data_IF_528180575179
#
_entry.id   IF_528180575179
#
_cell.length_a   1.000
_cell.length_b   1.000
_cell.length_c   1.000
_cell.angle_alpha   90.00
_cell.angle_beta   90.00
_cell.angle_gamma   90.00
#
_symmetry.space_group_name_H-M   'P 1'
#
loop_
_entity.id
_entity.type
_entity.pdbx_description
1 polymer ?
#
# COMPACT_ATOMS: atom_id res chain seq x y z
N UNK A 1 9.42 -21.13 10.01
CA UNK A 1 9.56 -20.17 11.37
C UNK A 1 9.74 -18.61 11.01
N UNK A 2 8.05 -17.47 10.98
CA UNK A 2 7.95 -16.25 10.70
C UNK A 2 9.33 -15.94 12.03
N UNK A 3 10.11 -15.48 11.27
CA UNK A 3 10.79 -14.06 12.23
C UNK A 3 9.96 -13.38 12.94
N UNK A 4 9.67 -12.77 13.74
CA UNK A 4 9.56 -11.58 14.18
C UNK A 4 10.23 -10.63 13.87
N UNK A 5 9.87 -9.22 13.40
CA UNK A 5 10.28 -8.31 12.65
C UNK A 5 11.56 -7.64 13.66
N UNK A 6 12.45 -8.84 14.26
CA UNK A 6 13.35 -7.89 15.30
C UNK A 6 14.16 -6.83 14.45
N UNK A 7 14.46 -5.65 14.76
CA UNK A 7 15.28 -4.70 14.67
C UNK A 7 15.12 -3.90 13.50
N UNK A 8 14.18 -3.90 12.61
CA UNK A 8 14.02 -2.48 10.95
C UNK A 8 14.16 -0.79 12.33
N UNK A 9 15.08 -0.72 11.93
CA UNK A 9 15.72 1.29 12.38
C UNK A 9 14.87 1.76 11.75
N UNK A 10 13.59 2.46 12.47
CA UNK A 10 12.96 3.74 11.76
C UNK A 10 12.96 4.89 12.75
N UNK A 11 13.83 6.14 11.56
CA UNK A 11 13.72 7.32 11.87
C UNK A 11 12.39 7.98 12.04
N UNK A 12 12.01 8.55 13.00
CA UNK A 12 10.70 9.54 13.69
C UNK A 12 10.97 10.86 12.90
N UNK A 13 10.39 11.55 11.99
CA UNK A 13 10.85 12.85 11.63
C UNK A 13 9.55 13.36 12.34
N UNK A 14 9.72 14.53 13.42
CA UNK A 14 8.09 15.30 13.28
C UNK A 14 8.57 16.75 14.36
N UNK A 15 8.28 17.69 14.53
CA UNK A 15 8.76 19.09 15.08
C UNK A 15 8.23 19.25 16.76
N UNK A 16 7.02 18.62 16.76
CA UNK A 16 6.32 18.15 18.13
C UNK A 16 7.15 17.34 18.77
N UNK A 17 7.93 17.85 19.97
CA UNK A 17 8.51 16.95 20.82
C UNK A 17 7.80 15.92 21.48
N UNK A 18 6.44 16.17 22.03
CA UNK A 18 5.93 14.86 22.53
C UNK A 18 5.37 13.85 21.59
N UNK A 19 4.47 14.52 20.50
CA UNK A 19 4.23 13.56 19.39
C UNK A 19 5.18 12.38 18.61
N UNK A 20 6.51 13.32 18.60
CA UNK A 20 7.91 12.75 18.31
C UNK A 20 8.32 11.66 19.05
N UNK A 21 8.18 11.83 20.47
CA UNK A 21 8.75 10.54 21.91
C UNK A 21 7.51 10.09 21.79
N UNK A 22 6.30 9.86 21.44
CA UNK A 22 5.26 9.03 21.37
C UNK A 22 5.59 8.39 20.37
N UNK A 23 5.68 8.64 19.18
CA UNK A 23 5.57 7.84 18.02
C UNK A 23 6.98 6.82 18.58
N UNK A 24 8.31 7.05 18.65
CA UNK A 24 9.36 6.88 19.17
C UNK A 24 9.25 5.41 19.58
N UNK A 25 8.58 5.84 21.09
CA UNK A 25 8.34 5.02 21.97
C UNK A 25 7.50 3.91 21.72
N UNK A 26 6.61 4.04 21.26
CA UNK A 26 5.62 3.34 20.50
C UNK A 26 6.01 2.54 19.25
N UNK A 27 6.84 2.61 18.26
CA UNK A 27 8.07 1.80 17.57
C UNK A 27 8.44 0.97 18.13
N UNK A 28 9.60 1.81 19.01
CA UNK A 28 9.81 0.77 20.01
C UNK A 28 9.35 -0.63 20.76
N UNK A 29 8.08 -0.19 21.29
CA UNK A 29 7.24 -1.50 22.02
C UNK A 29 6.15 -2.30 21.05
N UNK A 30 6.80 -1.78 19.52
CA UNK A 30 6.09 -2.75 18.52
C UNK A 30 7.44 -3.94 17.78
N UNK A 31 8.68 -3.62 18.44
CA UNK A 31 9.81 -4.48 18.51
C UNK A 31 10.87 -3.65 17.72
N UNK A 32 10.39 -2.52 16.68
CA UNK A 32 11.72 -2.19 15.74
C UNK A 32 12.18 -1.13 16.49
N UNK A 33 13.33 -0.44 16.27
CA UNK A 33 14.58 0.34 16.65
C UNK A 33 14.30 1.74 16.36
N UNK A 34 13.87 2.65 17.18
CA UNK A 34 13.20 4.11 16.73
C UNK A 34 14.03 5.09 16.77
N UNK A 35 14.34 5.70 16.31
CA UNK A 35 15.00 6.98 16.28
C UNK A 35 14.56 7.95 16.17
N UNK A 36 15.04 9.58 16.43
CA UNK A 36 14.35 10.48 16.41
C UNK A 36 14.85 11.67 15.49
N UNK A 37 14.41 12.63 15.12
CA UNK A 37 14.83 13.64 14.45
C UNK A 37 13.46 14.89 14.53
N UNK A 38 14.01 16.10 15.00
CA UNK A 38 13.78 17.27 15.50
C UNK A 38 12.84 17.72 14.08
N UNK A 39 13.50 17.46 13.05
CA UNK A 39 12.97 18.27 11.50
C UNK A 39 13.35 17.66 10.12
N UNK A 40 13.34 18.58 9.21
CA UNK A 40 13.91 17.48 7.87
C UNK A 40 15.47 17.76 7.59
N UNK A 41 15.76 18.52 7.96
CA UNK A 41 17.50 19.03 7.93
C UNK A 41 18.20 17.86 9.03
N UNK A 42 17.76 18.01 10.28
CA UNK A 42 18.33 16.96 11.22
C UNK A 42 18.24 15.66 10.42
N UNK A 43 17.28 15.12 10.15
CA UNK A 43 16.74 13.59 9.31
C UNK A 43 17.53 13.65 8.20
N UNK A 44 17.80 14.22 7.36
CA UNK A 44 18.99 14.27 6.71
C UNK A 44 20.53 14.14 6.95
N UNK A 45 20.85 14.32 7.99
CA UNK A 45 22.06 14.67 8.76
C UNK A 45 22.03 13.05 9.18
N UNK A 46 21.46 13.00 9.90
CA UNK A 46 21.07 10.95 10.58
C UNK A 46 21.64 10.04 9.29
N UNK A 47 20.41 10.18 8.30
CA UNK A 47 20.61 9.69 7.27
C UNK A 47 21.79 10.03 6.60
N UNK A 48 22.89 10.31 6.38
CA UNK A 48 24.25 10.61 5.94
C UNK A 48 25.21 10.06 6.87
N UNK A 49 24.72 10.15 8.42
CA UNK A 49 25.76 8.97 9.64
C UNK A 49 25.05 7.36 9.06
N UNK A 50 23.80 7.33 9.59
CA UNK A 50 24.11 5.97 9.59
C UNK A 50 22.49 6.15 8.64
N UNK A 51 22.19 5.55 8.25
CA UNK A 51 20.84 5.50 6.91
C UNK A 51 20.06 4.34 7.68
N UNK A 52 18.48 5.11 7.99
CA UNK A 52 17.58 3.74 8.61
C UNK A 52 17.02 3.28 7.55
N UNK A 53 15.89 1.89 7.83
CA UNK A 53 15.52 0.83 6.90
C UNK A 53 14.45 1.41 6.66
N UNK A 54 14.05 2.72 7.36
CA UNK A 54 12.74 3.30 7.23
C UNK A 54 12.58 4.97 8.05
N UNK A 55 12.17 5.65 7.39
CA UNK A 55 11.83 6.88 7.50
C UNK A 55 10.13 7.27 7.87
N UNK A 56 9.97 7.76 9.04
CA UNK A 56 8.41 8.15 8.81
C UNK A 56 8.23 9.45 9.66
N UNK A 57 7.87 10.08 8.38
CA UNK A 57 8.05 11.94 8.23
C UNK A 57 6.66 12.67 8.67
N UNK A 58 6.31 13.68 9.70
CA UNK A 58 5.53 14.23 9.37
C UNK A 58 5.82 15.11 7.80
N UNK A 59 4.45 15.87 7.57
CA UNK A 59 4.60 16.86 6.07
C UNK A 59 4.51 18.35 6.56
N UNK A 60 4.01 18.52 7.51
CA UNK A 60 4.38 20.50 7.94
C UNK A 60 5.23 20.37 9.16
N UNK A 61 6.38 20.68 8.54
CA UNK A 61 7.26 21.11 9.38
C UNK A 61 8.23 21.97 9.08
N UNK A 62 8.70 22.97 10.27
CA UNK A 62 9.41 24.34 9.59
C UNK A 62 10.68 23.75 9.26
N UNK A 63 11.14 24.67 8.12
CA UNK A 63 12.19 24.59 7.28
C UNK A 63 11.94 23.69 6.37
N UNK A 64 12.95 22.31 6.53
CA UNK A 64 12.30 21.48 5.03
C UNK A 64 11.37 20.47 5.47
N UNK A 65 10.59 20.70 5.12
CA UNK A 65 8.74 20.04 4.89
C UNK A 65 9.22 18.21 4.91
N UNK A 66 8.05 17.77 5.18
CA UNK A 66 8.32 16.22 5.11
C UNK A 66 8.14 16.35 3.39
N UNK A 67 7.81 16.47 2.61
CA UNK A 67 7.43 16.09 0.83
C UNK A 67 8.71 16.93 0.47
N UNK A 68 9.55 17.75 0.78
CA UNK A 68 10.82 18.19 0.42
C UNK A 68 12.12 16.46 1.15
N UNK A 69 11.35 16.73 2.03
CA UNK A 69 12.40 15.38 2.63
C UNK A 69 12.06 14.24 2.19
N UNK A 70 10.92 13.73 1.62
CA UNK A 70 10.66 12.49 0.90
C UNK A 70 11.37 12.41 -0.55
N UNK A 71 10.97 13.51 -1.16
CA UNK A 71 12.12 13.93 -2.62
C UNK A 71 13.41 13.63 -2.31
N UNK A 72 14.11 13.93 -1.34
CA UNK A 72 15.69 14.35 -1.03
C UNK A 72 16.15 12.61 -0.49
N UNK A 73 15.41 12.13 0.10
CA UNK A 73 15.59 10.81 0.62
C UNK A 73 15.72 10.26 -1.00
N UNK A 74 14.38 10.14 -1.61
CA UNK A 74 14.04 9.17 -2.58
C UNK A 74 15.44 9.25 -3.44
N UNK A 75 15.72 10.93 -4.02
CA UNK A 75 16.97 10.92 -4.83
C UNK A 75 18.37 10.49 -4.30
N UNK A 76 18.97 10.68 -3.63
CA UNK A 76 20.03 10.54 -2.73
C UNK A 76 19.96 8.24 -2.25
N UNK A 77 18.85 8.33 -1.44
CA UNK A 77 18.94 7.01 -1.33
C UNK A 77 17.40 6.47 -1.48
N UNK A 78 17.42 5.84 -2.84
CA UNK A 78 16.51 5.40 -3.44
C UNK A 78 15.89 3.94 -2.50
N UNK A 79 16.85 3.13 -1.45
CA UNK A 79 16.14 1.82 -1.68
C UNK A 79 15.60 2.16 0.10
N UNK A 80 15.84 3.53 0.77
CA UNK A 80 15.10 4.17 1.92
C UNK A 80 13.53 4.33 1.81
N UNK A 81 12.59 3.56 2.12
CA UNK A 81 11.01 3.98 2.36
C UNK A 81 10.73 4.66 3.15
N UNK A 82 9.67 5.56 2.37
CA UNK A 82 9.41 7.09 3.29
C UNK A 82 7.89 6.46 3.75
N UNK A 83 7.62 6.71 4.49
CA UNK A 83 5.90 6.54 5.30
C UNK A 83 5.89 8.48 5.64
N UNK A 84 4.62 8.64 5.30
CA UNK A 84 4.58 9.98 5.78
C UNK A 84 2.93 10.43 6.04
N UNK A 85 3.61 10.88 7.49
CA UNK A 85 1.95 11.61 8.11
C UNK A 85 2.00 12.86 7.72
N UNK A 86 -0.02 12.62 7.69
CA UNK A 86 -0.87 13.78 6.69
C UNK A 86 -1.79 14.10 8.31
N UNK A 87 -1.91 15.69 8.10
CA UNK A 87 -2.93 16.24 9.63
C UNK A 87 -3.74 16.41 9.29
N UNK A 88 -4.64 15.92 7.93
CA UNK A 88 -6.12 16.82 7.17
C UNK A 88 -6.62 15.82 6.36
N UNK A 89 -7.86 15.65 6.28
CA UNK A 89 -8.51 14.29 5.13
C UNK A 89 -8.62 15.14 3.72
N UNK A 90 -7.53 15.31 3.36
CA UNK A 90 -6.89 15.73 2.15
C UNK A 90 -6.67 14.73 1.61
N UNK A 91 -6.87 14.23 0.56
CA UNK A 91 -6.33 13.42 -0.09
C UNK A 91 -5.12 13.74 -1.34
N UNK A 92 -5.62 15.34 -1.49
CA UNK A 92 -4.46 15.93 -2.21
C UNK A 92 -3.25 15.66 -1.23
N UNK A 93 -3.04 15.64 -0.20
CA UNK A 93 -1.88 15.25 0.35
C UNK A 93 -0.79 14.51 0.50
N UNK A 94 -2.33 13.45 0.47
CA UNK A 94 -1.51 11.79 0.17
C UNK A 94 -1.54 11.32 -0.59
N UNK A 95 -2.17 12.13 -1.92
CA UNK A 95 -1.02 11.58 -3.34
C UNK A 95 -0.40 12.57 -3.63
N UNK A 96 -0.16 13.99 -3.14
CA UNK A 96 1.53 14.39 -3.13
C UNK A 96 2.09 13.54 -2.24
N UNK A 97 2.36 13.15 -1.27
CA UNK A 97 2.67 12.43 -0.65
C UNK A 97 3.55 11.15 -1.28
N UNK A 98 2.72 10.46 -2.05
CA UNK A 98 2.83 9.54 -3.01
C UNK A 98 3.92 9.67 -4.49
N UNK A 99 3.74 10.58 -5.03
CA UNK A 99 4.03 11.06 -5.97
C UNK A 99 5.16 11.82 -5.33
N UNK A 100 5.91 12.47 -4.49
CA UNK A 100 6.77 13.09 -4.15
C UNK A 100 7.51 12.01 -3.53
N UNK A 101 7.23 10.21 -3.82
CA UNK A 101 7.99 9.10 -3.67
C UNK A 101 8.08 8.47 -2.27
N UNK A 102 7.10 8.93 -1.37
CA UNK A 102 6.67 7.99 -0.37
C UNK A 102 5.91 6.87 -0.65
N UNK A 103 6.50 5.78 0.12
CA UNK A 103 6.49 4.52 -0.10
C UNK A 103 4.69 3.85 0.64
N UNK A 104 4.15 5.09 1.42
CA UNK A 104 2.76 4.92 2.27
C UNK A 104 2.59 6.15 2.92
N UNK A 105 1.29 6.37 3.60
CA UNK A 105 0.91 7.60 4.23
C UNK A 105 0.03 6.80 5.47
N UNK A 106 0.36 7.95 6.51
CA UNK A 106 -0.58 7.58 7.41
C UNK A 106 -1.76 8.78 7.78
N UNK A 107 -2.83 8.65 8.32
CA UNK A 107 -3.42 10.23 8.37
C UNK A 107 -3.24 9.88 9.74
N UNK A 108 -3.19 11.58 10.35
CA UNK A 108 -3.48 11.80 11.48
C UNK A 108 -4.67 12.25 12.27
N UNK A 109 -5.35 11.95 13.48
CA UNK A 109 -4.49 10.90 14.20
C UNK A 109 -4.07 10.13 14.17
N UNK A 110 -3.06 9.64 14.54
CA UNK A 110 -2.23 8.01 13.52
C UNK A 110 -3.35 7.14 14.79
N UNK A 111 -3.64 6.29 13.77
CA UNK A 111 -3.90 5.16 14.72
C UNK A 111 -2.75 3.87 14.37
N UNK A 112 -2.73 2.99 15.90
CA UNK A 112 -1.77 2.27 16.08
C UNK A 112 -1.45 0.91 14.99
N UNK A 113 -2.81 0.57 14.90
CA UNK A 113 -2.88 -0.60 13.87
C UNK A 113 -2.38 -0.23 12.55
N UNK A 114 -2.79 0.72 11.84
CA UNK A 114 -2.65 1.52 10.82
C UNK A 114 -1.14 1.67 10.55
N UNK A 115 -0.29 2.28 11.73
CA UNK A 115 1.26 2.58 11.93
C UNK A 115 1.53 0.74 11.83
N UNK A 116 1.07 0.19 12.42
CA UNK A 116 1.79 -1.16 12.17
C UNK A 116 1.96 -2.08 11.19
N UNK A 117 0.48 -1.97 10.75
CA UNK A 117 0.04 -2.27 9.44
C UNK A 117 1.27 -2.14 8.29
N UNK A 118 1.52 -0.27 8.45
CA UNK A 118 2.24 0.26 7.54
C UNK A 118 3.93 -0.30 7.47
N UNK A 119 4.34 -0.35 8.56
CA UNK A 119 6.21 -1.19 8.96
C UNK A 119 5.98 -2.43 8.47
N UNK A 120 4.87 -3.29 8.88
CA UNK A 120 4.53 -4.48 8.77
C UNK A 120 4.95 -4.74 7.32
N UNK A 121 3.75 -3.71 6.30
CA UNK A 121 3.77 -3.72 4.97
C UNK A 121 5.48 -3.38 4.08
N UNK A 122 5.96 -2.21 4.97
CA UNK A 122 7.56 -2.21 4.35
C UNK A 122 8.54 -3.59 4.62
N UNK A 123 8.52 -3.73 5.98
CA UNK A 123 9.19 -4.90 6.28
C UNK A 123 9.49 -5.86 5.25
N UNK A 124 7.87 -6.79 4.89
CA UNK A 124 7.30 -7.54 3.72
C UNK A 124 7.99 -7.17 2.85
N UNK A 125 8.47 -5.79 2.37
CA UNK A 125 8.93 -5.73 1.02
C UNK A 125 10.71 -5.72 1.18
N UNK A 126 11.16 -5.06 1.76
CA UNK A 126 12.61 -5.51 2.57
C UNK A 126 13.16 -6.64 2.62
N UNK A 127 12.46 -7.46 3.23
CA UNK A 127 12.67 -8.84 3.39
C UNK A 127 12.28 -10.32 1.88
N UNK A 128 11.77 -9.23 1.01
CA UNK A 128 11.12 -9.79 -0.24
C UNK A 128 12.68 -9.41 -1.10
N UNK A 129 13.04 -8.35 -1.03
CA UNK A 129 14.34 -7.93 -1.67
C UNK A 129 15.25 -8.76 -1.28
N UNK A 130 15.58 -9.08 -0.16
CA UNK A 130 16.79 -10.18 0.29
C UNK A 130 16.45 -11.37 -0.45
N UNK A 131 15.47 -12.01 -0.58
CA UNK A 131 15.26 -13.26 -0.87
C UNK A 131 15.43 -13.46 -2.29
N UNK A 132 16.23 -14.70 -2.66
CA UNK A 132 16.25 -15.11 -3.66
C UNK A 132 15.51 -15.04 -5.24
N UNK A 133 15.53 -14.18 -5.44
CA UNK A 133 14.53 -13.67 -6.67
C UNK A 133 14.20 -14.41 -8.15
N UNK A 134 13.35 -14.27 -8.81
CA UNK A 134 13.11 -14.73 -10.04
C UNK A 134 14.36 -14.64 -10.98
N UNK A 135 15.14 -13.26 -10.93
CA UNK A 135 15.63 -12.82 -11.72
C UNK A 135 17.04 -14.07 -11.52
N UNK A 136 17.44 -14.06 -10.33
CA UNK A 136 18.58 -14.95 -9.51
C UNK A 136 18.37 -16.65 -10.49
N UNK A 137 17.54 -16.82 -10.54
CA UNK A 137 17.06 -17.63 -11.72
C UNK A 137 16.97 -17.85 -12.94
N UNK A 138 17.61 -16.79 -13.01
CA UNK A 138 17.49 -16.54 -14.98
C UNK A 138 16.06 -16.95 -15.67
N UNK A 139 14.91 -17.00 -14.63
CA UNK A 139 13.55 -17.44 -15.29
C UNK A 139 13.14 -16.23 -16.28
N UNK A 140 12.80 -16.99 -17.58
CA UNK A 140 12.48 -15.87 -18.94
C UNK A 140 11.03 -15.35 -18.48
N UNK A 141 9.81 -16.82 -18.41
CA UNK A 141 8.67 -16.38 -18.13
C UNK A 141 8.15 -17.40 -17.01
N UNK A 142 7.37 -16.96 -16.43
CA UNK A 142 6.54 -16.92 -15.02
C UNK A 142 5.15 -16.92 -15.12
N UNK A 143 4.20 -17.93 -15.15
CA UNK A 143 2.72 -17.93 -14.52
C UNK A 143 2.32 -18.38 -13.42
N UNK A 144 1.42 -18.00 -12.49
CA UNK A 144 0.81 -18.65 -11.61
C UNK A 144 -0.52 -17.60 -11.08
N UNK A 145 -1.39 -19.06 -10.45
CA UNK A 145 -2.60 -18.60 -10.21
C UNK A 145 -3.34 -18.67 -9.17
N UNK A 146 -3.41 -17.58 -8.29
CA UNK A 146 -3.82 -18.19 -6.83
C UNK A 146 -5.67 -17.74 -6.72
N UNK A 147 -6.22 -18.47 -5.92
CA UNK A 147 -7.69 -18.23 -6.18
C UNK A 147 -8.39 -18.57 -4.21
N UNK A 148 -8.71 -17.51 -3.60
CA UNK A 148 -9.23 -17.13 -2.21
C UNK A 148 -11.04 -17.20 -2.36
N UNK A 149 -10.78 -17.62 -1.10
CA UNK A 149 -12.42 -17.49 -0.88
C UNK A 149 -12.40 -15.40 0.12
N UNK A 150 -13.56 -15.09 0.41
CA UNK A 150 -14.12 -14.23 0.95
C UNK A 150 -13.34 -14.03 2.29
N UNK A 151 -12.07 -13.89 2.50
CA UNK A 151 -11.64 -14.02 3.84
C UNK A 151 -10.32 -12.54 3.88
N UNK A 152 -11.00 -11.48 4.31
CA UNK A 152 -10.40 -10.14 4.39
C UNK A 152 -8.97 -10.04 5.30
N UNK A 153 -8.76 -11.18 5.71
CA UNK A 153 -8.06 -11.38 7.09
C UNK A 153 -6.62 -12.14 6.38
N UNK A 154 -6.98 -12.66 5.45
CA UNK A 154 -5.72 -13.49 4.18
C UNK A 154 -5.13 -12.26 3.12
N UNK A 155 -5.96 -11.15 3.12
CA UNK A 155 -5.34 -10.40 2.30
C UNK A 155 -3.66 -9.86 1.57
N UNK A 156 -3.21 -9.64 3.44
CA UNK A 156 -2.04 -9.64 3.74
C UNK A 156 -1.02 -10.04 3.57
N UNK A 157 -0.87 -11.39 3.98
CA UNK A 157 -0.47 -12.72 3.29
C UNK A 157 -0.06 -13.24 2.01
N UNK A 158 -1.62 -12.59 0.85
CA UNK A 158 -1.91 -12.69 -0.08
C UNK A 158 -0.88 -11.79 -0.74
N UNK A 159 -0.93 -10.96 -0.47
CA UNK A 159 -0.51 -9.83 -0.91
C UNK A 159 1.56 -9.87 -0.77
N UNK A 160 1.87 -9.85 0.20
CA UNK A 160 3.20 -10.56 0.34
C UNK A 160 3.21 -12.03 -0.24
N UNK A 161 2.94 -12.73 -0.98
CA UNK A 161 3.10 -13.84 -1.62
C UNK A 161 3.08 -13.32 -2.81
N UNK A 162 2.18 -12.41 -3.17
CA UNK A 162 2.49 -11.86 -4.86
C UNK A 162 3.28 -11.32 -5.24
N UNK A 163 4.09 -10.63 -4.24
CA UNK A 163 5.24 -9.55 -4.27
C UNK A 163 7.12 -10.48 -4.40
N UNK A 164 6.51 -11.33 -3.64
CA UNK A 164 7.67 -12.28 -2.90
C UNK A 164 8.54 -12.45 -4.17
N UNK A 165 8.12 -12.65 -5.16
CA UNK A 165 8.92 -13.47 -6.75
C UNK A 165 9.66 -11.99 -7.54
N UNK A 166 8.48 -10.99 -7.67
CA UNK A 166 8.47 -9.84 -8.36
C UNK A 166 9.29 -8.40 -7.80
N UNK A 167 9.03 -8.57 -6.54
CA UNK A 167 9.37 -7.43 -6.25
C UNK A 167 11.38 -6.79 -6.46
N UNK A 168 11.92 -7.59 -6.21
CA UNK A 168 13.43 -7.42 -6.40
C UNK A 168 13.40 -7.19 -8.00
N UNK A 169 12.33 -7.42 -9.05
CA UNK A 169 12.44 -6.57 -9.97
C UNK A 169 11.92 -5.01 -10.76
N UNK A 170 11.64 -4.87 -9.43
CA UNK A 170 11.18 -3.55 -9.55
C UNK A 170 11.80 -2.08 -8.78
N UNK A 171 11.99 -1.24 -9.09
CA UNK A 171 12.77 -0.12 -8.92
C UNK A 171 11.87 0.43 -7.19
N UNK A 172 12.51 0.73 -6.61
CA UNK A 172 12.73 1.66 -5.31
C UNK A 172 10.77 1.66 -5.21
N UNK A 173 10.22 3.17 -5.01
CA UNK A 173 9.14 3.36 -4.92
C UNK A 173 7.53 2.58 -5.44
N UNK A 174 7.86 2.08 -6.81
CA UNK A 174 7.46 1.00 -7.28
C UNK A 174 6.82 -0.25 -6.93
N UNK A 175 7.35 -0.42 -6.33
CA UNK A 175 7.30 -2.01 -5.29
C UNK A 175 6.11 -1.65 -4.08
N UNK A 176 6.38 -0.79 -3.86
CA UNK A 176 6.04 -0.22 -2.91
C UNK A 176 4.35 0.26 -3.13
N UNK A 177 4.39 1.36 -4.34
CA UNK A 177 3.19 1.50 -5.21
C UNK A 177 2.74 0.53 -5.80
N UNK A 178 2.95 -0.51 -6.12
CA UNK A 178 2.20 -1.85 -6.36
C UNK A 178 1.90 -2.69 -5.08
N UNK A 179 2.39 -2.82 -3.72
CA UNK A 179 1.47 -3.23 -2.26
C UNK A 179 0.25 -2.48 -2.24
N UNK A 180 0.30 -1.36 -2.20
CA UNK A 180 -0.86 0.16 -1.68
C UNK A 180 -1.97 -0.76 -3.34
N UNK A 181 -1.96 -0.72 -4.14
CA UNK A 181 -2.82 -0.97 -5.20
C UNK A 181 -3.60 -2.15 -5.29
N UNK A 182 -2.23 -3.30 -5.32
CA UNK A 182 -2.57 -4.60 -5.27
C UNK A 182 -3.81 -4.60 -3.62
N UNK A 183 -3.54 -4.06 -3.13
CA UNK A 183 -4.04 -4.33 -1.47
C UNK A 183 -5.50 -3.57 -1.70
N UNK A 184 -5.42 -2.38 -2.13
CA UNK A 184 -6.89 -1.64 -2.63
C UNK A 184 -7.61 -2.30 -3.59
N UNK A 185 -7.25 -2.89 -4.95
CA UNK A 185 -7.87 -3.81 -5.61
C UNK A 185 -8.52 -5.31 -5.25
N UNK A 186 -7.51 -5.98 -4.18
CA UNK A 186 -8.40 -7.24 -3.39
C UNK A 186 -9.11 -7.04 -2.72
N UNK A 187 -9.05 -5.94 -2.11
CA UNK A 187 -10.00 -5.56 -0.95
C UNK A 187 -11.40 -5.16 -1.59
N UNK A 188 -11.45 -4.50 -2.92
CA UNK A 188 -12.23 -4.05 -3.44
C UNK A 188 -12.80 -4.84 -3.92
N UNK A 189 -12.09 -6.26 -4.78
CA UNK A 189 -12.80 -7.15 -5.32
C UNK A 189 -13.59 -8.34 -4.18
N UNK A 190 -13.13 -8.75 -2.89
CA UNK A 190 -13.70 -8.92 -2.15
C UNK A 190 -15.21 -8.57 -1.54
N UNK A 191 -14.88 -6.67 -0.78
CA UNK A 191 -16.06 -6.49 -0.47
C UNK A 191 -16.87 -6.10 -1.08
N UNK A 192 -16.62 -5.25 -2.62
CA UNK A 192 -17.46 -4.46 -3.32
C UNK A 192 -18.09 -5.97 -4.44
N UNK A 193 -17.06 -6.55 -4.77
CA UNK A 193 -17.57 -7.42 -5.93
C UNK A 193 -18.15 -8.64 -5.16
N UNK A 194 -17.30 -9.53 -4.53
CA UNK A 194 -17.55 -10.85 -4.54
C UNK A 194 -19.09 -11.00 -2.96
N UNK A 195 -18.84 -9.82 -2.26
CA UNK A 195 -19.57 -9.51 -1.07
C UNK A 195 -20.91 -8.78 -1.15
N UNK A 196 -20.84 -8.15 -2.54
CA UNK A 196 -22.13 -6.83 -2.77
C UNK A 196 -22.22 -6.30 -1.67
N UNK A 197 -21.01 -5.58 -0.79
CA UNK A 197 -21.25 -4.37 0.43
C UNK A 197 -21.11 -3.26 -0.29
N UNK A 198 -22.07 -2.22 -0.45
CA UNK A 198 -22.23 -0.90 -0.82
C UNK A 198 -20.84 0.09 -0.13
N UNK A 199 -20.74 1.04 -0.70
CA UNK A 199 -19.83 2.16 -0.19
C UNK A 199 -21.03 2.78 1.34
N UNK A 200 -22.28 3.07 1.32
CA UNK A 200 -22.88 3.17 2.44
C UNK A 200 -23.23 2.45 3.21
N UNK A 201 -23.58 0.79 2.96
CA UNK A 201 -23.50 -0.26 3.75
C UNK A 201 -21.38 -0.15 4.99
N UNK A 202 -20.48 -0.17 3.95
CA UNK A 202 -19.09 0.01 4.61
C UNK A 202 -19.21 1.55 5.54
N UNK A 203 -19.58 2.76 4.84
CA UNK A 203 -19.68 3.45 5.99
C UNK A 203 -20.57 3.47 7.53
N UNK A 204 -21.80 3.16 7.29
CA UNK A 204 -22.58 2.95 8.56
C UNK A 204 -22.18 1.71 9.11
N UNK A 205 -21.32 0.51 8.84
CA UNK A 205 -20.93 -0.56 9.99
C UNK A 205 -19.98 0.21 10.23
N UNK A 206 -18.98 1.23 9.54
CA UNK A 206 -17.74 1.11 10.20
C UNK A 206 -18.40 2.42 11.34
N UNK A 207 -19.02 3.52 11.03
CA UNK A 207 -20.01 4.25 12.14
C UNK A 207 -20.43 3.47 13.37
N UNK A 208 -21.12 2.74 13.47
CA UNK A 208 -21.53 1.48 14.08
C UNK A 208 -20.63 0.65 14.82
N UNK A 209 -19.39 0.85 14.29
CA UNK A 209 -18.52 -0.37 15.07
C UNK A 209 -18.35 -1.67 14.23
N UNK A 210 -19.40 -2.23 13.83
CA UNK A 210 -19.89 -3.68 13.19
C UNK A 210 -19.55 -4.15 11.77
N UNK A 211 -18.57 -3.28 11.27
CA UNK A 211 -18.15 -4.03 10.21
C UNK A 211 -17.17 -4.84 9.51
N UNK A 212 -16.81 -5.37 11.21
CA UNK A 212 -16.37 -7.55 10.66
C UNK A 212 -17.60 -8.17 10.91
N UNK A 213 -18.84 -7.70 11.44
CA UNK A 213 -20.07 -8.35 11.74
C UNK A 213 -20.58 -8.24 10.67
N UNK A 214 -20.50 -7.35 9.66
CA UNK A 214 -20.96 -6.87 7.94
C UNK A 214 -20.62 -7.95 7.12
N UNK A 215 -19.30 -7.80 7.17
CA UNK A 215 -18.15 -9.07 6.41
C UNK A 215 -18.34 -10.48 6.60
N UNK A 216 -18.34 -10.85 8.10
CA UNK A 216 -18.41 -12.30 8.07
C UNK A 216 -20.34 -12.64 7.89
N UNK A 217 -21.42 -11.67 7.96
CA UNK A 217 -22.39 -11.91 7.58
C UNK A 217 -23.16 -12.48 6.15
N UNK A 218 -22.42 -11.16 5.69
CA UNK A 218 -22.26 -11.71 3.78
C UNK A 218 -21.55 -12.94 3.43
N UNK A 219 -20.41 -13.01 3.99
CA UNK A 219 -19.78 -14.13 3.30
C UNK A 219 -20.54 -15.30 3.81
N UNK A 220 -21.46 -15.31 4.73
CA UNK A 220 -22.01 -16.84 4.72
C UNK A 220 -23.27 -16.45 4.15
N UNK A 221 -23.90 -15.74 3.50
CA UNK A 221 -24.95 -15.93 2.35
C UNK A 221 -24.66 -16.87 1.28
N UNK A 222 -25.90 -17.45 1.20
CA UNK A 222 -25.46 -18.80 -0.20
C UNK A 222 -25.08 -18.06 -1.63
N UNK A 223 -25.66 -16.99 -1.25
CA UNK A 223 -25.49 -16.61 -3.32
C UNK A 223 -23.95 -15.92 -3.02
N UNK A 224 -23.25 -15.45 -1.84
CA UNK A 224 -22.32 -14.79 -1.93
C UNK A 224 -20.88 -15.82 -1.33
N UNK A 225 -21.26 -17.14 -0.49
CA UNK A 225 -20.21 -17.91 -0.03
C UNK A 225 -19.62 -18.78 -1.25
N UNK A 226 -19.98 -19.14 -2.11
CA UNK A 226 -19.33 -19.90 -3.18
C UNK A 226 -18.37 -18.90 -4.01
N UNK A 227 -18.38 -17.36 -4.13
CA UNK A 227 -17.84 -16.25 -4.72
C UNK A 227 -16.21 -16.46 -4.51
N UNK A 228 -15.64 -16.08 -5.47
CA UNK A 228 -13.59 -16.93 -5.17
C UNK A 228 -13.01 -15.30 -6.23
N UNK A 229 -12.07 -15.14 -5.10
CA UNK A 229 -11.04 -14.28 -6.04
C UNK A 229 -10.14 -14.93 -6.43
N UNK A 230 -9.47 -14.79 -7.80
CA UNK A 230 -9.12 -15.29 -8.48
C UNK A 230 -7.79 -14.26 -9.17
N UNK A 231 -6.15 -14.22 -8.37
CA UNK A 231 -5.36 -13.51 -9.34
C UNK A 231 -4.45 -14.33 -9.74
N UNK A 232 -4.26 -13.81 -10.75
CA UNK A 232 -3.20 -14.14 -12.08
C UNK A 232 -1.96 -13.63 -12.10
N UNK A 233 -0.71 -13.99 -12.03
CA UNK A 233 0.91 -12.93 -11.87
C UNK A 233 1.71 -13.58 -12.98
N UNK A 234 1.76 -13.07 -14.38
CA UNK A 234 2.50 -13.02 -15.50
C UNK A 234 3.47 -12.69 -15.21
N UNK A 235 5.11 -12.76 -15.44
CA UNK A 235 6.12 -12.68 -15.47
C UNK A 235 6.71 -12.93 -16.89
N UNK A 236 7.20 -11.75 -17.69
CA UNK A 236 8.17 -12.31 -19.06
C UNK A 236 8.94 -10.98 -18.87
N UNK A 237 10.16 -11.95 -19.15
CA UNK A 237 11.36 -11.17 -19.12
C UNK A 237 11.65 -10.71 -20.40
N UNK A 238 11.27 -11.46 -21.70
CA UNK A 238 11.96 -10.53 -23.01
C UNK A 238 10.83 -9.70 -23.20
N UNK A 239 9.73 -9.77 -22.72
CA UNK A 239 8.56 -8.53 -23.00
C UNK A 239 8.63 -7.42 -21.78
N UNK A 240 9.81 -7.76 -20.58
CA UNK A 240 10.02 -6.26 -19.71
C UNK A 240 8.91 -6.27 -18.93
N UNK A 241 7.70 -7.18 -18.71
CA UNK A 241 6.66 -6.84 -17.99
C UNK A 241 6.84 -7.79 -16.54
N UNK A 242 5.99 -7.14 -15.69
CA UNK A 242 5.04 -8.50 -14.78
C UNK A 242 3.63 -7.92 -14.96
N UNK A 243 2.47 -8.96 -15.00
CA UNK A 243 1.05 -8.06 -15.13
C UNK A 243 0.62 -8.95 -13.97
N UNK A 244 -0.24 -8.43 -13.36
CA UNK A 244 -1.33 -8.60 -12.44
C UNK A 244 -2.62 -8.70 -12.22
N UNK A 245 -3.63 -9.74 -12.85
CA UNK A 245 -5.23 -9.95 -13.20
C UNK A 245 -5.73 -10.20 -12.08
N UNK A 246 -6.67 -9.55 -11.50
CA UNK A 246 -7.38 -9.74 -10.64
C UNK A 246 -8.64 -9.61 -10.43
N UNK A 247 -9.27 -10.85 -10.56
CA UNK A 247 -11.03 -10.49 -10.59
C UNK A 247 -12.14 -11.61 -9.33
N UNK A 248 -12.91 -11.04 -9.51
CA UNK A 248 -13.92 -11.38 -8.65
C UNK A 248 -15.26 -11.57 -9.42
N UNK A 249 -16.15 -12.45 -8.91
CA UNK A 249 -17.40 -12.73 -9.28
C UNK A 249 -19.09 -12.28 -8.81
N UNK A 250 -18.59 -10.87 -9.02
CA UNK A 250 -19.55 -9.89 -8.45
C UNK A 250 -20.31 -9.89 -10.11
N UNK A 251 -21.14 -9.01 -9.60
CA UNK A 251 -21.58 -7.69 -10.96
C UNK A 251 -21.05 -6.65 -11.74
N UNK A 252 -20.01 -6.42 -11.30
CA UNK A 252 -18.85 -6.04 -11.80
C UNK A 252 -19.72 -4.00 -11.60
N UNK A 253 -19.10 -3.03 -11.98
CA UNK A 253 -19.06 -1.63 -11.59
C UNK A 253 -18.86 -1.29 -12.96
N UNK A 254 -19.22 0.27 -12.99
CA UNK A 254 -19.26 1.25 -14.10
C UNK A 254 -17.44 2.14 -13.48
N UNK A 255 -16.55 1.62 -13.78
CA UNK A 255 -15.61 2.07 -13.50
C UNK A 255 -15.04 3.52 -14.19
N UNK A 256 -15.59 4.04 -15.73
CA UNK A 256 -15.28 4.75 -16.22
C UNK A 256 -15.67 6.00 -15.75
N UNK A 257 -17.20 5.94 -15.07
CA UNK A 257 -17.98 7.06 -14.25
C UNK A 257 -17.62 7.15 -12.91
N UNK A 258 -16.43 6.10 -12.01
CA UNK A 258 -16.07 6.50 -11.12
C UNK A 258 -14.91 6.99 -11.22
N UNK A 259 -13.99 6.70 -11.98
CA UNK A 259 -12.18 7.46 -12.48
C UNK A 259 -12.94 8.92 -13.07
N UNK A 260 -13.90 8.91 -13.88
CA UNK A 260 -14.16 10.40 -14.18
C UNK A 260 -14.85 11.35 -13.01
N UNK A 261 -15.26 10.95 -12.46
CA UNK A 261 -16.13 11.50 -11.20
C UNK A 261 -15.00 11.88 -10.18
N UNK A 262 -14.10 11.28 -9.28
CA UNK A 262 -12.91 11.24 -9.16
C UNK A 262 -11.78 12.46 -9.79
N UNK A 263 -11.37 12.52 -10.31
CA UNK A 263 -10.66 13.77 -11.48
C UNK A 263 -11.35 15.26 -11.39
N UNK A 264 -12.69 14.64 -11.28
CA UNK A 264 -13.64 15.98 -11.50
C UNK A 264 -13.99 16.46 -9.95
N UNK A 265 -13.58 15.32 -9.01
CA UNK A 265 -14.00 16.18 -7.52
C UNK A 265 -12.35 16.03 -6.69
N UNK A 266 -11.35 16.14 -7.84
CA UNK A 266 -9.85 16.78 -6.82
C UNK A 266 -9.99 18.03 -5.76
N UNK A 267 -11.59 18.28 -5.78
CA UNK A 267 -11.90 19.34 -5.21
C UNK A 267 -12.57 19.39 -4.12
N UNK A 268 -12.92 18.42 -4.07
CA UNK A 268 -13.69 18.65 -2.23
C UNK A 268 -13.76 17.11 -1.90
N UNK A 269 -13.70 16.63 -0.28
CA UNK A 269 -12.88 15.44 0.37
C UNK A 269 -14.50 14.29 0.55
N UNK A 270 -14.54 13.51 -0.04
CA UNK A 270 -15.04 12.37 0.79
C UNK A 270 -15.89 11.69 -0.35
N UNK A 271 -15.87 10.36 -0.78
CA UNK A 271 -16.49 9.43 -2.01
C UNK A 271 -16.06 8.29 -1.67
N UNK A 272 -17.00 7.17 -2.02
CA UNK A 272 -16.67 5.88 -2.56
C UNK A 272 -15.78 6.00 -4.07
N UNK A 273 -14.84 5.26 -4.09
CA UNK A 273 -13.62 4.74 -5.32
C UNK A 273 -12.21 5.12 -5.21
N UNK A 274 -11.90 5.88 -3.45
CA UNK A 274 -10.85 6.35 -3.70
C UNK A 274 -9.83 5.52 -3.87
N UNK A 275 -10.18 4.07 -3.26
CA UNK A 275 -8.70 3.31 -3.50
C UNK A 275 -8.87 3.14 -5.05
N UNK A 276 -9.80 2.55 -6.04
CA UNK A 276 -9.35 2.53 -7.37
C UNK A 276 -8.46 4.12 -8.14
N UNK A 277 -8.90 4.89 -8.11
CA UNK A 277 -8.29 6.52 -8.14
C UNK A 277 -7.18 6.18 -7.75
N UNK A 278 -6.93 6.31 -6.43
CA UNK A 278 -5.40 5.78 -5.65
C UNK A 278 -4.27 4.83 -6.34
N UNK A 279 -5.32 3.42 -6.62
CA UNK A 279 -4.23 2.40 -6.85
C UNK A 279 -4.32 2.52 -8.87
N UNK A 280 -4.72 3.73 -9.60
CA UNK A 280 -4.77 3.91 -10.87
C UNK A 280 -3.54 5.22 -11.62
N UNK A 281 -3.67 6.07 -9.88
CA UNK A 281 -2.92 7.12 -9.72
C UNK A 281 -0.93 6.49 -9.25
N UNK A 282 -1.28 5.30 -8.58
CA UNK A 282 0.15 4.57 -8.41
C UNK A 282 0.48 3.90 -9.48
N UNK A 283 -0.61 3.07 -10.42
CA UNK A 283 -0.04 1.99 -11.09
C UNK A 283 -0.56 2.74 -12.56
N UNK A 284 -0.63 3.54 -13.31
CA UNK A 284 -1.03 4.20 -14.69
C UNK A 284 -1.56 3.12 -15.56
N UNK A 285 -1.14 2.18 -15.99
CA UNK A 285 -1.24 0.78 -16.64
C UNK A 285 -2.01 -0.17 -16.15
N UNK A 286 -3.20 0.42 -14.69
CA UNK A 286 -4.31 -0.21 -14.16
C UNK A 286 -5.56 0.16 -15.52
N UNK A 287 -6.08 -1.33 -16.01
CA UNK A 287 -6.85 -1.28 -16.63
C UNK A 287 -8.37 -2.23 -15.91
N UNK A 288 -9.37 -1.95 -16.46
CA UNK A 288 -10.20 -3.25 -16.14
C UNK A 288 -11.36 -3.59 -17.45
N UNK A 289 -11.63 -5.00 -17.17
CA UNK A 289 -12.60 -5.12 -17.95
C UNK A 289 -13.96 -4.35 -17.98
N UNK A 290 -14.93 -4.64 -19.32
CA UNK A 290 -16.04 -3.77 -19.65
C UNK A 290 -16.97 -3.81 -18.36
N UNK A 291 -16.88 -5.25 -18.15
CA UNK A 291 -17.82 -5.44 -16.83
C UNK A 291 -17.38 -4.98 -15.34
N UNK A 292 -16.36 -4.40 -15.08
CA UNK A 292 -15.60 -3.89 -14.19
C UNK A 292 -15.50 -4.62 -12.75
N UNK A 293 -15.56 -6.21 -13.10
CA UNK A 293 -15.18 -7.09 -12.15
C UNK A 293 -13.77 -7.78 -12.55
N UNK A 294 -13.14 -7.47 -13.20
CA UNK A 294 -11.59 -8.19 -13.38
C UNK A 294 -10.48 -6.27 -13.55
N UNK A 295 -9.47 -6.24 -12.60
CA UNK A 295 -8.73 -5.10 -12.64
C UNK A 295 -7.29 -5.94 -13.71
N UNK A 296 -6.86 -5.47 -13.97
CA UNK A 296 -5.55 -5.46 -14.72
C UNK A 296 -4.17 -4.62 -14.86
N UNK A 297 -3.28 -5.19 -13.94
CA UNK A 297 -1.93 -4.14 -13.25
C UNK A 297 -1.16 -4.35 -14.30
N UNK A 298 -0.48 -3.65 -14.91
CA UNK A 298 0.87 -4.41 -16.23
C UNK A 298 1.99 -2.79 -15.39
N UNK A 299 3.02 -3.65 -14.53
CA UNK A 299 4.35 -2.55 -14.68
C UNK A 299 5.50 -3.20 -15.35
N UNK A 300 6.68 -2.44 -15.91
CA UNK A 300 7.87 -2.74 -16.35
C UNK A 300 8.72 -3.19 -15.00
N UNK A 301 9.22 -4.42 -15.37
CA UNK A 301 10.44 -4.97 -15.19
C UNK A 301 12.05 -4.23 -15.40
N UNK A 302 12.68 -3.88 -14.04
CA UNK A 302 14.27 -3.34 -14.29
C UNK A 302 15.01 -4.98 -14.94
N UNK A 303 15.62 -4.82 -15.87
CA UNK A 303 16.49 -5.59 -15.90
C UNK A 303 17.99 -5.45 -15.92
N UNK A 304 18.42 -5.92 -14.54
CA UNK A 304 20.10 -5.30 -14.59
C UNK A 304 20.77 -6.82 -15.36
#
# INVERSE_FOLDING_TARGET
>A
MQRTPQGLSVLVVEDVPEIRGFLARTITTMGYQGQQAAGGDEALSLCEQALPEVVLTDILMPGTDGLTLTQRIRDRWPACPVIVMTGHSDEASAIAALKAGACDYLKKPINLDQLKAALEGVAQVLDAQRAESVNALSVERMEFQVTLGNFLERLGPLTSLLLRDVASLMTGPIRFHLRIALQELLTNAIEHGNLAISADDKMDALARGDYDRLVEARSREARFAARRLSVRVTYDRTEGYVRYRIADQGVGFNWRTILAREEALQRQPGGAGRGIFLAKTLVPDLTFNDKGNEATLTLPITLN
#
